data_IF_386027633105
#
_entry.id   IF_386027633105
#
_cell.length_a   1.000
_cell.length_b   1.000
_cell.length_c   1.000
_cell.angle_alpha   90.00
_cell.angle_beta   90.00
_cell.angle_gamma   90.00
#
_symmetry.space_group_name_H-M   'P 1'
#
loop_
_entity.id
_entity.type
_entity.pdbx_description
1 polymer ?
#
# COMPACT_ATOMS: atom_id res chain seq x y z
N UNK A 1 -27.45 -17.71 1.37
CA UNK A 1 -27.20 -17.81 0.21
C UNK A 1 -27.38 -19.49 0.52
N UNK A 2 -26.71 -20.22 0.95
CA UNK A 2 -26.36 -21.63 0.52
C UNK A 2 -27.74 -22.70 0.52
N UNK A 3 -28.91 -21.77 0.77
CA UNK A 3 -30.31 -21.88 0.26
C UNK A 3 -30.83 -21.52 -0.73
N UNK A 4 -30.29 -20.87 -1.09
CA UNK A 4 -31.15 -19.92 -2.87
C UNK A 4 -31.52 -18.50 -2.25
N UNK A 5 -31.55 -17.76 -1.55
CA UNK A 5 -31.91 -16.96 -0.76
C UNK A 5 -31.05 -15.55 -1.27
N UNK A 6 -31.83 -14.40 -2.06
CA UNK A 6 -31.51 -13.26 -2.40
C UNK A 6 -30.24 -12.59 -1.13
N UNK A 7 -29.40 -12.20 -1.45
CA UNK A 7 -28.95 -11.48 -0.64
C UNK A 7 -29.07 -10.00 -0.14
N UNK A 8 -29.84 -10.69 1.12
CA UNK A 8 -30.20 -9.50 2.19
C UNK A 8 -29.40 -8.00 1.61
N UNK A 9 -30.29 -7.51 1.56
CA UNK A 9 -29.66 -5.81 0.54
C UNK A 9 -28.71 -4.73 1.65
N UNK A 10 -28.79 -4.93 2.61
CA UNK A 10 -28.61 -4.37 3.69
C UNK A 10 -27.29 -4.89 3.78
N UNK A 11 -26.52 -6.03 4.03
CA UNK A 11 -25.34 -6.79 4.08
C UNK A 11 -24.59 -6.59 2.86
N UNK A 12 -24.84 -6.37 2.00
CA UNK A 12 -24.66 -6.11 0.70
C UNK A 12 -23.58 -4.78 0.65
N UNK A 13 -23.87 -3.18 1.14
CA UNK A 13 -23.11 -2.34 1.42
C UNK A 13 -21.55 -2.33 2.53
N UNK A 14 -21.78 -3.41 3.34
CA UNK A 14 -20.63 -3.54 4.22
C UNK A 14 -19.25 -4.37 3.38
N UNK A 15 -20.28 -5.16 2.53
CA UNK A 15 -19.19 -6.44 1.97
C UNK A 15 -18.45 -6.00 0.77
N UNK A 16 -19.54 -4.83 0.04
CA UNK A 16 -18.73 -3.84 -1.26
C UNK A 16 -17.86 -3.05 -0.86
N UNK A 17 -18.37 -2.22 0.42
CA UNK A 17 -17.58 -1.44 0.66
C UNK A 17 -15.80 -2.00 1.51
N UNK A 18 -15.79 -3.05 2.03
CA UNK A 18 -14.40 -3.93 2.35
C UNK A 18 -13.52 -4.86 1.38
N UNK A 19 -14.64 -5.04 0.19
CA UNK A 19 -14.00 -5.61 -1.25
C UNK A 19 -13.60 -4.26 -2.24
N UNK A 20 -13.93 -3.16 -2.10
CA UNK A 20 -13.55 -2.61 -2.66
C UNK A 20 -12.24 -1.54 -2.12
N UNK A 21 -12.58 -1.28 -0.65
CA UNK A 21 -11.59 -0.80 -0.12
C UNK A 21 -9.94 -1.59 -0.23
N UNK A 22 -10.02 -3.14 0.44
CA UNK A 22 -9.33 -3.62 0.16
C UNK A 22 -8.05 -4.34 -0.85
N UNK A 23 -9.08 -3.79 -2.08
CA UNK A 23 -8.61 -3.85 -3.45
C UNK A 23 -7.68 -2.93 -3.70
N UNK A 24 -8.76 -1.68 -3.67
CA UNK A 24 -7.92 -0.31 -3.66
C UNK A 24 -6.69 0.04 -3.35
N UNK A 25 -6.83 -0.61 -1.85
CA UNK A 25 -5.57 -0.54 -1.14
C UNK A 25 -4.08 -1.17 -1.33
N UNK A 26 -4.36 -2.21 -1.68
CA UNK A 26 -3.60 -3.91 -2.52
C UNK A 26 -3.05 -3.08 -3.38
N UNK A 27 -3.78 -2.88 -4.61
CA UNK A 27 -3.14 -2.00 -5.49
C UNK A 27 -2.95 -0.78 -5.65
N UNK A 28 -2.72 -0.05 -4.80
CA UNK A 28 -2.25 1.34 -4.32
C UNK A 28 -0.72 1.13 -3.57
N UNK A 29 -0.55 0.23 -2.59
CA UNK A 29 0.11 -0.25 -2.13
C UNK A 29 1.66 -1.05 -3.00
N UNK A 30 0.52 -1.54 -3.88
CA UNK A 30 1.93 -2.65 -5.05
C UNK A 30 2.26 -1.64 -5.93
N UNK A 31 1.23 -1.01 -6.72
CA UNK A 31 1.56 0.10 -7.70
C UNK A 31 3.30 1.00 -7.14
N UNK A 32 2.48 1.39 -5.89
CA UNK A 32 3.64 2.66 -5.23
C UNK A 32 4.91 1.82 -5.11
N UNK A 33 4.86 0.27 -4.32
CA UNK A 33 6.50 -0.64 -4.56
C UNK A 33 6.92 -0.33 -5.42
N UNK A 34 5.87 -0.82 -6.75
CA UNK A 34 6.74 -0.75 -8.32
C UNK A 34 7.22 0.59 -8.84
N UNK A 35 6.44 1.58 -8.37
CA UNK A 35 7.24 3.31 -8.97
C UNK A 35 8.71 3.82 -8.30
N UNK A 36 8.57 3.22 -6.58
CA UNK A 36 9.22 3.06 -6.08
C UNK A 36 10.73 2.23 -6.64
N UNK A 37 10.84 0.65 -6.97
CA UNK A 37 11.35 -0.16 -7.43
C UNK A 37 12.10 0.12 -8.71
N UNK A 38 11.02 1.15 -9.03
CA UNK A 38 11.67 1.77 -10.69
C UNK A 38 12.31 2.62 -10.38
N UNK A 39 12.09 3.75 -9.16
CA UNK A 39 13.21 4.99 -9.30
C UNK A 39 14.38 4.87 -8.86
N UNK A 40 14.64 3.96 -7.49
CA UNK A 40 15.87 3.26 -7.55
C UNK A 40 17.22 2.73 -8.33
N UNK A 41 16.28 1.98 -9.38
CA UNK A 41 16.81 1.12 -10.52
C UNK A 41 17.37 2.12 -11.92
N UNK A 42 16.49 2.89 -11.65
CA UNK A 42 16.86 4.30 -13.05
C UNK A 42 17.24 5.31 -12.14
N UNK A 43 19.26 5.37 -11.92
CA UNK A 43 19.71 5.99 -11.74
C UNK A 43 20.01 7.19 -12.81
N UNK A 44 19.07 7.97 -13.55
CA UNK A 44 19.29 9.46 -13.48
C UNK A 44 18.14 10.21 -14.14
N UNK A 45 16.97 9.97 -14.53
CA UNK A 45 16.28 10.75 -15.12
C UNK A 45 14.72 10.38 -15.28
N UNK A 46 14.23 9.19 -14.98
CA UNK A 46 12.77 8.72 -15.42
C UNK A 46 11.97 8.84 -14.05
N UNK A 47 11.66 9.70 -13.66
CA UNK A 47 10.48 10.12 -12.87
C UNK A 47 9.49 9.68 -13.65
N UNK A 48 8.40 8.68 -13.28
CA UNK A 48 6.94 8.28 -13.72
C UNK A 48 6.55 9.18 -14.25
N UNK A 49 6.18 9.78 -15.27
CA UNK A 49 5.24 10.89 -15.26
C UNK A 49 4.11 11.23 -14.60
N UNK A 50 3.80 12.27 -13.89
CA UNK A 50 2.76 12.49 -13.45
C UNK A 50 1.27 12.03 -13.94
N UNK A 51 1.05 11.99 -15.27
CA UNK A 51 0.23 11.54 -16.06
C UNK A 51 -0.64 10.44 -15.80
N UNK A 52 0.46 9.37 -16.06
CA UNK A 52 0.83 8.11 -16.20
C UNK A 52 0.72 7.95 -14.43
N UNK A 53 0.83 8.12 -13.71
CA UNK A 53 0.66 7.71 -12.15
C UNK A 53 -0.79 8.43 -11.81
N UNK A 54 -1.35 9.15 -12.30
CA UNK A 54 -2.79 9.67 -12.02
C UNK A 54 -3.61 8.05 -12.94
N UNK A 55 -3.37 8.42 -13.83
CA UNK A 55 -4.09 7.51 -14.97
C UNK A 55 -3.74 6.05 -14.41
N UNK A 56 -3.04 5.20 -13.82
CA UNK A 56 -2.65 4.01 -12.85
C UNK A 56 -3.73 4.07 -11.92
N UNK A 57 -3.92 4.65 -10.85
CA UNK A 57 -4.44 5.28 -10.09
C UNK A 57 -6.29 5.20 -9.93
N UNK A 58 -6.35 5.82 -11.32
CA UNK A 58 -7.46 6.15 -12.14
C UNK A 58 -8.19 4.23 -12.35
N UNK A 59 -7.22 4.09 -13.45
CA UNK A 59 -7.52 2.56 -13.45
C UNK A 59 -7.77 1.49 -12.24
N UNK A 60 -6.80 1.75 -10.95
CA UNK A 60 -7.17 1.00 -9.53
C UNK A 60 -8.59 1.24 -9.24
N UNK A 61 -8.96 2.41 -9.50
CA UNK A 61 -10.24 2.82 -8.66
C UNK A 61 -11.75 1.92 -9.24
N UNK A 62 -11.25 2.22 -10.61
CA UNK A 62 -12.67 1.59 -11.61
C UNK A 62 -12.40 0.50 -11.42
N UNK A 63 -10.89 -0.48 -11.63
CA UNK A 63 -11.25 -1.83 -11.39
C UNK A 63 -11.50 -2.19 -9.33
N UNK A 64 -11.10 -1.51 -8.87
CA UNK A 64 -11.90 -2.26 -7.07
C UNK A 64 -13.10 -1.82 -7.55
N UNK A 65 -13.88 -0.98 -7.93
CA UNK A 65 -15.11 -0.66 -8.12
C UNK A 65 -15.82 -1.60 -9.04
N UNK A 66 -15.45 -2.44 -10.43
CA UNK A 66 -15.91 -2.87 -11.24
C UNK A 66 -15.80 -4.51 -10.48
N UNK A 67 -14.79 -4.86 -10.10
CA UNK A 67 -13.94 -6.51 -9.89
C UNK A 67 -15.53 -7.13 -8.93
N UNK A 68 -15.71 -6.26 -7.79
CA UNK A 68 -17.28 -6.48 -6.86
C UNK A 68 -18.24 -7.15 -7.42
N UNK A 69 -18.85 -6.13 -8.09
CA UNK A 69 -19.80 -6.71 -9.13
C UNK A 69 -20.14 -7.86 -9.67
N UNK A 70 -19.35 -8.81 -9.22
CA UNK A 70 -19.54 -10.60 -9.53
C UNK A 70 -19.75 -10.78 -8.25
N UNK A 71 -20.18 -10.21 -7.47
CA UNK A 71 -20.41 -10.62 -6.64
C UNK A 71 -22.15 -11.43 -6.37
N UNK A 72 -22.77 -10.51 -7.23
CA UNK A 72 -24.19 -10.52 -7.22
C UNK A 72 -24.33 -11.52 -8.17
N UNK A 73 -23.70 -12.14 -9.05
CA UNK A 73 -23.36 -13.21 -9.96
C UNK A 73 -23.15 -14.66 -9.41
N UNK A 74 -22.24 -14.40 -9.21
CA UNK A 74 -21.64 -15.96 -8.28
C UNK A 74 -21.75 -16.52 -6.88
N UNK A 75 -22.27 -15.38 -6.00
CA UNK A 75 -22.22 -15.54 -4.55
C UNK A 75 -21.59 -15.24 -3.70
N UNK A 76 -21.68 -15.10 -2.14
CA UNK A 76 -20.77 -14.43 -1.49
C UNK A 76 -19.27 -15.33 -1.57
N UNK A 77 -19.72 -16.46 -0.92
CA UNK A 77 -18.76 -17.96 -0.86
C UNK A 77 -17.37 -18.13 -1.71
N UNK A 78 -18.16 -18.13 -3.08
CA UNK A 78 -17.28 -18.69 -4.31
C UNK A 78 -16.65 -17.10 -4.77
N UNK A 79 -17.23 -15.97 -4.89
CA UNK A 79 -16.43 -14.25 -4.52
C UNK A 79 -15.47 -14.13 -3.89
N UNK A 80 -15.59 -14.76 -2.90
CA UNK A 80 -14.80 -14.36 -1.40
C UNK A 80 -12.91 -15.23 -1.64
N UNK A 81 -13.73 -16.69 -2.06
CA UNK A 81 -12.52 -17.10 -2.17
C UNK A 81 -11.95 -16.81 -3.75
N UNK A 82 -12.15 -16.31 -5.11
CA UNK A 82 -11.43 -15.95 -6.21
C UNK A 82 -10.62 -14.60 -5.93
N UNK A 83 -11.32 -14.00 -4.94
CA UNK A 83 -10.93 -12.83 -4.55
C UNK A 83 -9.70 -12.74 -3.42
N UNK A 84 -9.57 -13.60 -2.45
CA UNK A 84 -8.60 -14.06 -1.60
C UNK A 84 -7.61 -15.11 -2.34
N UNK A 85 -7.36 -15.66 -3.39
CA UNK A 85 -6.58 -16.06 -4.43
C UNK A 85 -6.08 -14.78 -5.60
N UNK A 86 -6.71 -14.25 -5.67
CA UNK A 86 -6.14 -12.53 -6.93
C UNK A 86 -5.51 -12.04 -5.91
N UNK A 87 -5.94 -11.77 -5.22
CA UNK A 87 -5.18 -11.00 -3.52
C UNK A 87 -3.76 -11.56 -3.48
N UNK A 88 -3.68 -12.77 -3.30
CA UNK A 88 -2.51 -13.40 -2.91
C UNK A 88 -1.03 -13.40 -4.43
N UNK A 89 -2.01 -13.61 -5.33
CA UNK A 89 -1.49 -13.65 -6.90
C UNK A 89 -0.60 -12.49 -6.48
N UNK A 90 -1.30 -11.84 -6.44
CA UNK A 90 -0.89 -10.15 -6.50
C UNK A 90 0.19 -9.43 -5.67
N UNK A 91 0.00 -9.95 -4.66
CA UNK A 91 1.21 -9.44 -3.84
C UNK A 91 2.35 -10.70 -4.08
N UNK A 92 2.19 -11.80 -3.89
CA UNK A 92 2.91 -12.55 -4.73
C UNK A 92 3.92 -12.41 -6.06
N UNK A 93 3.49 -11.60 -6.82
CA UNK A 93 3.89 -10.67 -8.07
C UNK A 93 4.48 -9.67 -7.68
N UNK A 94 3.54 -8.82 -6.78
CA UNK A 94 4.95 -7.97 -6.28
C UNK A 94 5.75 -7.86 -5.81
N UNK A 95 5.65 -8.95 -4.56
CA UNK A 95 6.95 -9.49 -3.63
C UNK A 95 7.95 -10.12 -4.86
N UNK A 96 7.52 -10.72 -5.35
CA UNK A 96 8.99 -11.07 -6.71
C UNK A 96 9.22 -9.94 -7.37
N UNK A 97 8.71 -9.19 -7.96
CA UNK A 97 9.01 -7.76 -8.43
C UNK A 97 9.80 -7.06 -7.70
N UNK A 98 9.98 -6.55 -6.15
CA UNK A 98 10.73 -5.93 -5.65
C UNK A 98 11.54 -6.73 -5.04
N UNK A 99 11.82 -8.14 -4.77
CA UNK A 99 13.11 -9.02 -4.84
C UNK A 99 14.13 -8.51 -6.11
N UNK A 100 13.33 -9.06 -6.81
CA UNK A 100 14.35 -9.44 -8.59
C UNK A 100 15.08 -8.13 -8.40
N UNK A 101 13.85 -6.96 -7.91
CA UNK A 101 14.57 -5.64 -8.34
C UNK A 101 15.82 -5.08 -6.96
N UNK A 102 15.37 -5.36 -5.97
CA UNK A 102 16.31 -4.96 -4.42
C UNK A 102 17.74 -5.49 -5.07
N UNK A 103 17.50 -7.04 -5.23
CA UNK A 103 18.99 -8.07 -6.18
C UNK A 103 19.57 -7.18 -7.03
N UNK A 104 19.11 -6.92 -8.59
CA UNK A 104 19.53 -6.52 -9.40
C UNK A 104 20.17 -5.39 -9.16
N UNK A 105 19.53 -3.92 -7.96
CA UNK A 105 20.15 -3.29 -7.53
C UNK A 105 21.37 -3.17 -6.69
N UNK A 106 21.32 -3.87 -5.84
CA UNK A 106 22.83 -4.34 -5.51
C UNK A 106 23.83 -4.76 -6.52
N UNK A 107 23.42 -5.39 -7.03
CA UNK A 107 24.48 -5.93 -8.25
C UNK A 107 24.33 -4.71 -9.06
N UNK A 108 23.95 -4.00 -9.38
CA UNK A 108 24.38 -3.30 -10.17
C UNK A 108 25.07 -1.93 -9.46
N UNK A 109 24.55 -1.89 -8.14
CA UNK A 109 26.08 -0.24 -7.81
C UNK A 109 27.24 -1.38 -7.20
N UNK A 110 27.54 -2.53 -6.90
CA UNK A 110 28.71 -3.26 -7.14
C UNK A 110 29.54 -3.24 -8.23
N UNK A 111 28.42 -3.55 -9.78
CA UNK A 111 29.48 -3.45 -10.73
C UNK A 111 29.66 -2.01 -10.94
N UNK A 112 29.05 -0.92 -10.55
CA UNK A 112 29.32 0.50 -10.75
C UNK A 112 30.30 1.03 -9.98
N UNK A 113 30.92 0.42 -8.64
CA UNK A 113 32.10 0.45 -7.86
C UNK A 113 32.94 0.01 -8.19
N UNK A 114 33.42 -0.95 -8.89
CA UNK A 114 34.08 -1.84 -9.72
C UNK A 114 34.65 -0.95 -10.95
N UNK A 115 34.26 -0.42 -11.45
CA UNK A 115 34.24 0.17 -12.99
C UNK A 115 34.52 1.91 -12.89
N UNK A 116 34.16 2.76 -11.38
CA UNK A 116 34.46 4.02 -11.39
C UNK A 116 35.95 4.21 -10.43
N UNK A 117 37.36 4.17 -11.40
CA UNK A 117 38.07 4.65 -11.12
C UNK A 117 38.01 6.35 -11.06
N UNK A 118 38.93 6.95 -10.00
CA UNK A 118 38.68 8.15 -9.63
C UNK A 118 38.61 9.61 -10.36
N UNK A 119 38.10 10.24 -10.77
CA UNK A 119 38.25 11.34 -11.93
C UNK A 119 37.06 12.18 -11.25
N UNK A 120 37.96 13.28 -11.07
CA UNK A 120 37.40 15.32 -10.74
C UNK A 120 36.62 15.40 -9.80
N UNK A 121 36.85 16.13 -8.77
CA UNK A 121 36.94 17.02 -7.96
C UNK A 121 35.52 17.98 -8.04
N UNK A 122 34.99 18.36 -8.94
CA UNK A 122 33.43 18.93 -9.13
C UNK A 122 32.75 18.63 -9.45
N UNK A 123 32.85 17.25 -9.95
CA UNK A 123 31.86 15.95 -10.43
C UNK A 123 31.07 14.94 -9.04
N UNK A 124 32.01 15.50 -7.84
CA UNK A 124 32.17 14.70 -6.73
C UNK A 124 31.04 15.15 -5.27
N UNK A 125 30.67 16.11 -5.36
CA UNK A 125 29.58 17.10 -4.65
C UNK A 125 28.55 16.82 -5.23
N UNK A 126 28.35 16.36 -6.28
CA UNK A 126 26.88 16.45 -7.59
C UNK A 126 26.56 14.87 -7.28
N UNK A 127 27.37 14.12 -7.41
CA UNK A 127 27.14 12.71 -7.35
C UNK A 127 27.00 12.37 -6.55
N UNK A 128 27.71 12.87 -4.56
CA UNK A 128 27.66 12.77 -3.54
C UNK A 128 26.32 12.81 -3.56
N UNK A 129 25.86 13.92 -3.81
CA UNK A 129 24.06 14.34 -3.22
C UNK A 129 23.22 13.26 -4.17
N UNK A 130 23.46 13.18 -5.27
CA UNK A 130 22.92 11.80 -6.08
C UNK A 130 22.76 10.42 -5.60
N UNK A 131 24.21 10.16 -4.83
CA UNK A 131 24.31 8.87 -4.48
C UNK A 131 23.46 8.81 -2.68
N UNK A 132 23.26 9.93 -2.24
CA UNK A 132 22.81 9.91 -0.49
C UNK A 132 21.37 9.90 -1.18
N UNK A 133 20.39 10.46 -1.94
CA UNK A 133 19.35 10.09 -2.66
C UNK A 133 19.17 9.37 -2.74
N UNK A 134 19.29 8.34 -3.62
CA UNK A 134 19.28 7.02 -4.05
C UNK A 134 19.45 5.61 -2.54
N UNK A 135 20.51 6.17 -1.65
CA UNK A 135 20.26 5.54 -0.48
C UNK A 135 19.06 5.63 0.05
N UNK A 136 18.24 7.14 0.30
CA UNK A 136 16.94 7.39 0.71
C UNK A 136 16.15 6.53 -0.01
N UNK A 137 16.29 6.83 -1.37
CA UNK A 137 14.95 6.01 -2.33
C UNK A 137 15.17 4.28 -2.25
N UNK A 138 16.32 3.73 -1.72
CA UNK A 138 16.59 2.37 -0.97
C UNK A 138 15.99 1.89 0.10
N UNK A 139 16.03 3.05 0.76
CA UNK A 139 15.72 2.54 2.58
C UNK A 139 14.21 2.85 2.36
N UNK A 140 13.60 3.53 1.70
CA UNK A 140 12.17 3.99 1.49
C UNK A 140 11.77 2.58 0.86
N UNK A 141 12.20 2.46 -0.52
CA UNK A 141 11.73 0.88 -1.11
C UNK A 141 11.69 -0.52 -0.30
N UNK A 142 12.80 -0.46 0.67
CA UNK A 142 13.32 -1.54 1.19
C UNK A 142 11.77 -1.41 2.87
N UNK A 143 11.21 -0.25 3.35
CA UNK A 143 10.18 -0.31 3.88
C UNK A 143 8.62 -1.22 3.61
N UNK A 144 8.96 -0.09 1.83
CA UNK A 144 7.21 -0.69 1.16
C UNK A 144 7.48 -1.88 1.06
N UNK A 145 8.67 -2.63 0.93
CA UNK A 145 8.87 -4.38 0.24
C UNK A 145 8.77 -5.07 1.74
N UNK A 146 9.02 -4.52 3.20
CA UNK A 146 8.68 -5.20 4.08
C UNK A 146 6.83 -5.32 4.72
N UNK A 147 6.19 -3.81 3.79
CA UNK A 147 5.08 -4.00 4.49
C UNK A 147 4.41 -4.84 3.41
N UNK A 148 4.62 -5.00 2.05
CA UNK A 148 4.13 -6.15 1.33
C UNK A 148 4.33 -7.97 1.64
N UNK A 149 5.32 -7.91 2.59
CA UNK A 149 5.91 -9.01 3.13
C UNK A 149 5.12 -9.27 4.24
N UNK A 150 4.79 -8.34 5.21
CA UNK A 150 3.98 -8.13 6.20
C UNK A 150 2.39 -8.62 5.94
N UNK A 151 2.18 -7.98 4.94
CA UNK A 151 0.64 -8.53 4.45
C UNK A 151 0.35 -9.60 3.93
N UNK A 152 1.25 -10.16 3.59
CA UNK A 152 1.56 -11.31 3.02
C UNK A 152 1.45 -12.51 3.95
N UNK A 153 1.84 -12.38 4.94
CA UNK A 153 2.19 -12.89 5.86
C UNK A 153 0.83 -13.09 6.36
N UNK A 154 0.16 -11.63 6.95
CA UNK A 154 -1.03 -11.65 7.55
C UNK A 154 -1.88 -11.97 6.72
N UNK A 155 -2.32 -12.63 5.58
CA UNK A 155 -3.05 -12.89 5.06
C UNK A 155 -3.04 -13.87 4.76
N UNK A 156 -1.84 -14.88 4.86
CA UNK A 156 -1.84 -16.64 4.77
C UNK A 156 -2.38 -17.86 5.53
N UNK A 157 -2.59 -17.05 6.76
CA UNK A 157 -3.68 -18.02 7.66
C UNK A 157 -5.08 -17.77 6.99
N UNK A 158 -5.58 -16.56 6.36
CA UNK A 158 -7.13 -16.62 5.86
C UNK A 158 -7.21 -16.87 4.94
N UNK A 159 -6.21 -17.07 3.95
CA UNK A 159 -6.03 -17.95 2.66
C UNK A 159 -6.20 -19.23 3.22
N UNK A 160 -5.59 -19.86 4.33
CA UNK A 160 -5.67 -21.46 4.21
C UNK A 160 -7.23 -21.81 4.77
N UNK A 161 -7.45 -20.75 5.92
CA UNK A 161 -8.65 -21.05 5.93
C UNK A 161 -9.85 -21.27 5.29
N UNK A 162 -9.95 -20.15 4.34
CA UNK A 162 -10.84 -20.52 3.21
C UNK A 162 -10.50 -21.67 2.30
N UNK A 163 -9.65 -21.90 2.18
CA UNK A 163 -9.41 -23.65 1.09
C UNK A 163 -9.79 -24.37 2.36
N UNK A 164 -9.36 -24.49 3.33
CA UNK A 164 -10.44 -25.18 4.22
C UNK A 164 -11.52 -25.14 4.19
N UNK A 165 -12.30 -24.23 4.37
CA UNK A 165 -13.80 -24.08 4.34
C UNK A 165 -14.42 -24.80 3.28
N UNK A 166 -13.27 -24.19 2.07
CA UNK A 166 -13.95 -24.94 0.37
C UNK A 166 -13.89 -26.02 0.29
N UNK A 167 -13.15 -26.81 0.80
CA UNK A 167 -12.73 -28.19 0.27
C UNK A 167 -13.11 -29.33 1.32
N UNK A 168 -13.90 -28.75 2.35
CA UNK A 168 -14.95 -29.66 3.54
C UNK A 168 -16.01 -29.64 3.39
N UNK A 169 -15.73 -31.06 3.27
CA UNK A 169 -17.93 -31.28 3.18
C UNK A 169 -18.16 -31.21 4.20
N UNK A 170 -17.90 -31.58 5.70
CA UNK A 170 -18.57 -32.01 7.00
C UNK A 170 -17.41 -31.08 7.90
N UNK A 171 -17.42 -29.70 7.91
CA UNK A 171 -17.17 -28.50 8.78
C UNK A 171 -17.86 -28.02 9.85
N UNK A 172 -17.58 -27.60 10.91
CA UNK A 172 -18.43 -27.42 11.49
C UNK A 172 -18.82 -25.88 11.43
N UNK A 173 -20.10 -25.36 11.71
CA UNK A 173 -20.65 -23.86 11.66
C UNK A 173 -19.65 -22.98 12.46
N UNK A 174 -19.25 -23.58 13.46
CA UNK A 174 -18.39 -22.40 14.54
C UNK A 174 -17.30 -22.36 13.81
N UNK A 175 -16.39 -23.53 12.71
CA UNK A 175 -14.88 -23.04 12.04
C UNK A 175 -15.09 -22.20 11.03
N UNK A 176 -16.61 -22.19 10.49
CA UNK A 176 -16.75 -21.38 9.00
C UNK A 176 -16.94 -19.88 9.69
N UNK A 177 -17.63 -19.19 10.95
CA UNK A 177 -17.82 -18.25 11.42
C UNK A 177 -16.28 -17.59 11.94
N UNK A 178 -15.65 -18.38 12.29
CA UNK A 178 -14.36 -18.26 13.24
C UNK A 178 -13.42 -17.65 11.78
N UNK A 179 -13.73 -18.94 10.68
CA UNK A 179 -12.27 -18.20 9.42
C UNK A 179 -13.34 -16.76 8.95
N UNK A 180 -14.23 -16.52 8.88
CA UNK A 180 -14.82 -15.24 8.54
C UNK A 180 -14.66 -14.26 9.42
N UNK A 181 -14.50 -14.19 10.62
CA UNK A 181 -14.12 -13.20 11.70
C UNK A 181 -12.44 -12.92 11.67
N UNK A 182 -11.74 -14.14 10.99
CA UNK A 182 -10.30 -14.05 11.42
C UNK A 182 -10.04 -13.54 10.20
N UNK A 183 -10.45 -13.66 8.82
CA UNK A 183 -10.41 -12.90 7.38
C UNK A 183 -11.04 -11.96 7.11
N UNK A 184 -11.76 -11.18 8.44
CA UNK A 184 -12.71 -10.09 8.17
C UNK A 184 -10.75 -8.99 8.84
N UNK A 185 -10.73 -9.90 10.44
CA UNK A 185 -9.78 -9.19 11.22
C UNK A 185 -8.28 -9.13 10.13
N UNK A 186 -7.79 -9.60 9.57
CA UNK A 186 -6.72 -9.54 8.67
C UNK A 186 -6.62 -8.30 7.76
N UNK A 187 -8.05 -8.65 7.10
CA UNK A 187 -8.37 -7.83 6.27
C UNK A 187 -8.05 -6.13 7.09
N UNK A 188 -8.84 -6.16 8.23
CA UNK A 188 -8.87 -4.83 8.49
C UNK A 188 -7.09 -4.21 9.22
N UNK A 189 -6.65 -5.13 9.52
CA UNK A 189 -5.11 -4.60 9.68
C UNK A 189 -4.30 -4.30 8.65
N UNK A 190 -4.56 -4.35 7.47
CA UNK A 190 -4.22 -4.07 6.06
C UNK A 190 -5.07 -2.75 6.01
N UNK A 191 -5.77 -2.59 6.09
CA UNK A 191 -6.41 -1.12 5.83
C UNK A 191 -5.47 -0.21 6.76
N UNK A 192 -5.69 -0.78 8.02
CA UNK A 192 -4.89 0.20 8.94
C UNK A 192 -3.37 0.12 8.84
N UNK A 193 -2.97 -0.61 8.28
CA UNK A 193 -1.56 -0.61 7.68
C UNK A 193 -1.06 0.44 7.17
N UNK A 194 -2.04 0.77 6.42
CA UNK A 194 -2.23 1.67 5.02
C UNK A 194 -1.73 3.42 5.79
N UNK A 195 -2.67 3.36 6.89
CA UNK A 195 -2.51 4.76 8.23
C UNK A 195 -1.15 5.26 8.72
N UNK A 196 -0.88 3.81 9.56
CA UNK A 196 0.35 3.45 10.28
C UNK A 196 1.56 3.91 9.28
N UNK A 197 1.46 3.54 7.75
CA UNK A 197 2.25 3.86 6.47
C UNK A 197 2.43 5.05 6.25
N UNK A 198 1.83 6.08 6.29
CA UNK A 198 0.97 7.61 5.71
C UNK A 198 2.21 8.17 6.92
N UNK A 199 1.94 7.66 7.86
CA UNK A 199 2.35 8.32 9.21
C UNK A 199 3.95 8.02 9.60
N UNK A 200 4.39 7.08 9.23
CA UNK A 200 5.77 6.76 9.12
C UNK A 200 6.55 6.57 7.99
N UNK A 201 6.17 7.07 7.09
CA UNK A 201 6.39 7.48 5.98
C UNK A 201 7.13 9.11 6.03
N UNK A 202 6.07 9.92 6.49
CA UNK A 202 6.36 11.07 6.35
C UNK A 202 6.86 11.71 7.47
N UNK A 203 7.92 11.84 7.23
CA UNK A 203 8.93 12.92 8.80
C UNK A 203 8.34 13.62 9.09
N UNK A 204 7.85 14.46 7.46
CA UNK A 204 7.25 16.13 7.38
C UNK A 204 6.14 15.70 8.48
N UNK A 205 5.16 14.69 8.22
CA UNK A 205 3.98 14.68 9.18
C UNK A 205 3.96 14.29 10.63
N UNK A 206 5.20 13.54 11.28
CA UNK A 206 5.45 13.74 12.22
C UNK A 206 6.16 14.96 13.08
N UNK A 207 6.85 15.47 11.88
CA UNK A 207 7.31 16.73 12.34
C UNK A 207 6.21 17.95 12.90
N UNK A 208 5.46 17.87 11.75
CA UNK A 208 3.88 18.35 11.77
C UNK A 208 2.86 17.71 12.91
N UNK A 209 2.97 16.82 13.09
CA UNK A 209 2.16 15.99 14.71
C UNK A 209 2.73 16.39 15.64
N UNK A 210 4.19 16.58 15.98
CA UNK A 210 4.67 17.35 16.71
C UNK A 210 4.69 18.85 17.21
N UNK A 211 4.95 19.32 16.15
CA UNK A 211 4.58 21.06 16.25
C UNK A 211 2.98 20.85 16.55
N UNK A 212 2.34 20.43 16.33
CA UNK A 212 0.75 20.22 16.59
C UNK A 212 0.85 20.02 18.41
N UNK A 213 1.11 19.36 18.42
CA UNK A 213 1.10 18.07 19.91
C UNK A 213 1.80 19.50 20.95
N UNK A 214 2.89 20.12 20.55
CA UNK A 214 3.67 20.88 21.01
C UNK A 214 3.49 22.00 21.14
N UNK A 215 2.58 22.17 20.17
CA UNK A 215 1.70 23.95 20.24
C UNK A 215 1.02 24.27 21.64
N UNK A 216 1.23 24.83 22.50
CA UNK A 216 0.40 25.22 23.69
C UNK A 216 -0.60 26.12 22.81
N UNK A 217 -1.90 25.49 23.20
CA UNK A 217 -3.20 26.03 22.56
C UNK A 217 -3.79 27.33 23.34
N UNK A 218 -2.64 28.60 23.10
CA UNK A 218 -2.66 29.90 23.25
C UNK A 218 -2.41 30.76 21.94
N UNK A 219 -3.54 30.86 21.66
CA UNK A 219 -3.81 32.97 21.27
C UNK A 219 -3.92 32.57 19.80
N UNK A 220 -4.43 31.72 18.96
CA UNK A 220 -5.16 32.12 17.66
C UNK A 220 -6.18 32.99 17.76
N UNK A 221 -6.55 33.80 18.63
CA UNK A 221 -7.44 34.29 18.84
C UNK A 221 -7.07 36.03 19.15
N UNK A 222 -5.55 36.27 19.44
CA UNK A 222 -4.64 37.59 19.22
C UNK A 222 -3.95 37.61 18.14
N UNK A 223 -3.40 36.86 16.96
CA UNK A 223 -2.74 36.70 15.98
C UNK A 223 -3.63 37.45 14.62
N UNK A 224 -5.02 37.11 14.74
CA UNK A 224 -6.13 37.71 13.88
C UNK A 224 -6.43 39.06 14.02
N UNK A 225 -6.48 39.72 15.49
CA UNK A 225 -6.49 41.23 15.56
C UNK A 225 -5.50 41.96 15.35
N UNK A 226 -4.19 41.70 15.24
CA UNK A 226 -3.35 42.56 14.91
C UNK A 226 -2.87 42.66 13.67
N UNK A 227 -3.23 41.91 12.50
CA UNK A 227 -3.41 42.13 10.96
C UNK A 227 -4.49 43.05 10.90
N UNK A 228 -5.87 42.94 11.31
CA UNK A 228 -6.41 44.11 10.48
C UNK A 228 -5.79 45.45 11.39
N UNK A 229 -5.24 45.58 12.13
CA UNK A 229 -4.95 47.32 12.40
C UNK A 229 -3.90 47.68 11.36
N UNK A 230 -3.11 46.75 10.78
CA UNK A 230 -2.18 46.93 9.90
C UNK A 230 -2.13 47.37 8.95
N UNK A 231 -3.54 47.12 8.19
CA UNK A 231 -3.76 47.13 6.89
C UNK A 231 -4.73 48.54 6.73
N UNK A 232 -5.01 49.65 7.94
CA UNK A 232 -5.94 50.78 7.69
C UNK A 232 -4.82 51.64 8.54
N UNK A 233 -3.46 51.82 8.61
CA UNK A 233 -2.53 53.01 8.77
C UNK A 233 -1.77 53.16 7.60
#
# INVERSE_FOLDING_TARGET
EAFGYTVITWYALPHMSFFIGCTASLLSIAMLSMERSIAVNANYHRKLPRKRAVNMSVAIWIFSFTFPCIYFQIGYFKFAFIFAILMIIVTFVAMVIAFIRIHCSIRSTTARVLTVQPMGSANEKTSQIELKRAERERRVTRIFTAILIFYTICNLPAFVFIFVVNFCSSCSCIFIHWSRDLLLLCALVNCSGNQFLYAWRMKSFTRAFRSLVHLPLTDEASVIQTRDTRDKQ
#
